data_IF_036385391043
#
_entry.id   IF_036385391043
#
_cell.length_a   1.000
_cell.length_b   1.000
_cell.length_c   1.000
_cell.angle_alpha   90.00
_cell.angle_beta   90.00
_cell.angle_gamma   90.00
#
_symmetry.space_group_name_H-M   'P 1'
#
loop_
_entity.id
_entity.type
_entity.pdbx_description
1 polymer ?
#
# COMPACT_ATOMS: atom_id res chain seq x y z
N UNK A 1 -72.44 49.99 -26.87
CA UNK A 1 -71.85 50.28 -25.86
C UNK A 1 -71.07 48.79 -25.14
N UNK A 2 -69.84 48.62 -26.11
CA UNK A 2 -69.17 47.09 -25.72
C UNK A 2 -68.16 47.54 -24.63
N UNK A 3 -68.39 46.71 -23.61
CA UNK A 3 -67.02 46.80 -22.86
C UNK A 3 -66.21 45.55 -23.02
N UNK A 4 -64.70 45.85 -23.33
CA UNK A 4 -63.53 45.12 -23.75
C UNK A 4 -63.40 44.25 -22.43
N UNK A 5 -63.01 43.48 -22.44
CA UNK A 5 -62.56 42.68 -20.92
C UNK A 5 -60.79 42.28 -21.26
N UNK A 6 -59.62 42.82 -20.83
CA UNK A 6 -58.54 42.54 -21.17
C UNK A 6 -58.08 41.19 -20.50
N UNK A 7 -56.80 39.83 -20.71
CA UNK A 7 -56.86 39.21 -20.06
C UNK A 7 -55.45 39.62 -19.32
N UNK A 8 -55.39 39.42 -18.05
CA UNK A 8 -54.01 39.19 -17.51
C UNK A 8 -53.30 38.29 -17.52
N UNK A 9 -52.01 38.40 -18.32
CA UNK A 9 -51.05 37.19 -18.59
C UNK A 9 -50.19 37.15 -16.97
N UNK A 10 -50.39 36.13 -16.17
CA UNK A 10 -49.65 35.71 -15.69
C UNK A 10 -48.63 35.15 -15.62
N UNK A 11 -47.44 35.76 -16.03
CA UNK A 11 -46.00 35.39 -16.08
C UNK A 11 -45.27 34.43 -14.55
N UNK A 12 -45.63 32.95 -14.53
CA UNK A 12 -44.56 32.19 -13.83
C UNK A 12 -43.51 31.93 -14.13
N UNK A 13 -42.50 32.55 -13.30
CA UNK A 13 -40.92 32.48 -13.67
C UNK A 13 -40.69 31.49 -12.92
N UNK A 14 -40.23 30.54 -13.85
CA UNK A 14 -39.49 29.12 -13.15
C UNK A 14 -38.45 29.42 -13.05
N UNK A 15 -37.63 29.68 -11.70
CA UNK A 15 -36.43 29.73 -11.44
C UNK A 15 -35.66 28.02 -11.31
N UNK A 16 -34.93 28.24 -12.23
CA UNK A 16 -34.34 26.54 -12.38
C UNK A 16 -32.94 27.23 -11.30
N UNK A 17 -33.13 26.49 -10.31
CA UNK A 17 -31.79 26.53 -9.37
C UNK A 17 -30.89 25.13 -9.46
N UNK A 18 -30.20 25.60 -10.48
CA UNK A 18 -28.85 24.68 -11.09
C UNK A 18 -27.92 24.80 -9.89
N UNK A 19 -28.10 23.19 -8.96
CA UNK A 19 -27.24 23.23 -8.01
C UNK A 19 -26.17 22.42 -8.54
N UNK A 20 -24.99 23.16 -8.58
CA UNK A 20 -23.52 22.85 -8.81
C UNK A 20 -23.03 22.13 -7.85
N UNK A 21 -23.08 20.48 -8.39
CA UNK A 21 -22.35 19.66 -7.91
C UNK A 21 -21.29 19.44 -8.21
N UNK A 22 -19.99 20.32 -7.27
CA UNK A 22 -18.98 20.25 -7.19
C UNK A 22 -18.27 18.85 -7.05
N UNK A 23 -17.81 18.10 -8.14
CA UNK A 23 -17.45 16.72 -8.40
C UNK A 23 -15.79 17.39 -8.03
N UNK A 24 -15.46 17.66 -6.38
CA UNK A 24 -14.25 16.98 -5.91
C UNK A 24 -13.20 16.14 -6.92
N UNK A 25 -12.85 16.53 -8.11
CA UNK A 25 -11.77 15.43 -8.79
C UNK A 25 -10.37 15.20 -7.98
N UNK A 26 -10.31 13.83 -7.12
CA UNK A 26 -9.52 13.38 -6.23
C UNK A 26 -8.68 13.23 -6.95
N UNK A 27 -7.66 14.12 -7.24
CA UNK A 27 -6.36 13.70 -8.00
C UNK A 27 -6.20 12.07 -7.57
N UNK A 28 -5.83 11.49 -8.91
CA UNK A 28 -5.10 10.01 -9.11
C UNK A 28 -4.03 9.60 -8.18
N UNK A 29 -3.96 8.75 -7.25
CA UNK A 29 -2.88 8.98 -6.24
C UNK A 29 -1.83 7.85 -7.11
N UNK A 30 -0.90 8.21 -6.93
CA UNK A 30 0.67 7.68 -7.90
C UNK A 30 1.87 7.53 -7.24
N UNK A 31 2.16 6.15 -7.22
CA UNK A 31 3.86 6.30 -6.34
C UNK A 31 4.71 6.13 -7.41
N UNK A 32 5.65 6.94 -7.20
CA UNK A 32 7.26 7.23 -7.57
C UNK A 32 7.90 6.04 -7.44
N UNK A 33 8.23 5.32 -8.02
CA UNK A 33 9.16 4.14 -7.91
C UNK A 33 10.67 4.66 -7.84
N UNK A 34 11.41 5.76 -8.27
CA UNK A 34 12.20 5.89 -8.44
C UNK A 34 12.51 6.91 -7.04
N UNK A 35 11.83 7.34 -6.54
CA UNK A 35 11.70 7.92 -5.56
C UNK A 35 11.40 6.63 -3.52
N UNK A 36 11.26 5.61 -3.89
CA UNK A 36 10.46 4.64 -3.50
C UNK A 36 11.40 3.61 -3.02
N UNK A 37 11.36 2.87 -2.07
CA UNK A 37 12.10 1.49 -1.81
C UNK A 37 11.24 0.95 -1.10
N UNK A 38 11.64 -0.43 -0.74
CA UNK A 38 11.13 -1.99 -0.31
C UNK A 38 12.28 -2.65 0.32
N UNK A 39 12.50 -2.63 1.41
CA UNK A 39 13.93 -3.55 1.94
C UNK A 39 13.14 -4.50 2.72
N UNK A 40 14.49 -5.62 3.06
CA UNK A 40 14.13 -6.15 4.44
C UNK A 40 15.23 -6.65 5.36
N UNK A 41 14.81 -7.10 6.11
CA UNK A 41 15.95 -7.51 7.17
C UNK A 41 15.74 -8.90 7.74
N UNK A 42 17.14 -9.50 7.72
CA UNK A 42 16.85 -11.02 8.49
C UNK A 42 18.15 -11.31 9.27
N UNK A 43 18.10 -11.65 10.25
CA UNK A 43 19.22 -12.27 10.98
C UNK A 43 19.63 -13.27 10.71
N UNK A 44 21.08 -13.56 9.90
CA UNK A 44 21.89 -14.69 9.77
C UNK A 44 23.22 -14.80 10.96
N UNK A 45 22.78 -15.93 11.91
CA UNK A 45 23.71 -16.72 12.98
C UNK A 45 23.64 -15.13 14.06
N UNK A 46 22.22 -14.34 14.25
CA UNK A 46 22.19 -13.20 14.90
C UNK A 46 23.11 -12.03 14.05
N UNK A 47 23.64 -11.76 12.97
CA UNK A 47 24.17 -10.67 12.61
C UNK A 47 22.77 -10.25 11.63
N UNK A 48 22.78 -9.30 11.54
CA UNK A 48 21.44 -8.10 10.46
C UNK A 48 21.99 -8.55 9.21
N UNK A 49 21.10 -9.18 8.32
CA UNK A 49 21.29 -8.72 6.90
C UNK A 49 20.26 -8.12 6.01
N UNK A 50 20.63 -7.19 5.37
CA UNK A 50 19.86 -6.53 4.84
C UNK A 50 19.65 -7.23 2.99
N UNK A 51 18.39 -6.60 2.62
CA UNK A 51 17.77 -7.05 1.26
C UNK A 51 16.75 -6.07 0.51
N UNK A 52 16.30 -6.35 -0.29
CA UNK A 52 16.00 -5.49 -1.44
C UNK A 52 14.97 -5.40 -2.05
N UNK A 53 13.66 -5.14 -2.28
CA UNK A 53 13.12 -5.34 -3.90
C UNK A 53 13.49 -4.54 -5.04
N UNK A 54 13.44 -4.84 -6.26
CA UNK A 54 13.76 -3.91 -7.27
C UNK A 54 12.27 -3.90 -7.87
N UNK A 55 11.45 -4.18 -7.92
CA UNK A 55 10.19 -4.29 -8.63
C UNK A 55 9.18 -4.49 -7.31
N UNK A 56 8.15 -3.42 -7.26
CA UNK A 56 6.93 -3.45 -6.65
C UNK A 56 6.06 -2.55 -7.52
N UNK A 57 4.90 -2.46 -6.93
CA UNK A 57 3.94 -1.51 -7.38
C UNK A 57 2.60 -1.24 -6.18
N UNK A 58 2.29 -0.27 -6.15
CA UNK A 58 1.25 0.55 -5.22
C UNK A 58 -0.17 0.72 -5.89
N UNK A 59 -1.32 0.53 -5.43
CA UNK A 59 -2.18 0.61 -6.21
C UNK A 59 -3.46 1.59 -4.76
N UNK A 60 -3.47 2.76 -4.40
CA UNK A 60 -3.82 3.64 -3.54
C UNK A 60 -4.91 4.59 -3.89
N UNK A 61 -5.97 4.17 -2.77
CA UNK A 61 -6.93 5.43 -2.48
C UNK A 61 -7.19 5.68 -0.80
N UNK A 62 -6.69 6.80 -0.72
CA UNK A 62 -6.53 7.51 0.56
C UNK A 62 -7.16 8.34 0.97
N UNK A 63 -7.89 8.90 1.69
CA UNK A 63 -7.99 10.28 2.30
C UNK A 63 -7.60 10.32 3.76
N UNK A 64 -6.91 10.86 3.81
CA UNK A 64 -5.87 11.04 5.14
C UNK A 64 -7.19 11.52 6.25
N UNK A 65 -8.52 12.39 5.74
CA UNK A 65 -9.33 12.86 6.72
C UNK A 65 -10.50 11.87 6.87
N UNK A 66 -10.68 10.94 6.00
CA UNK A 66 -11.55 9.65 5.87
C UNK A 66 -10.75 8.32 5.45
N UNK A 67 -10.04 8.07 6.74
CA UNK A 67 -8.81 6.73 6.37
C UNK A 67 -9.85 5.67 5.97
N UNK A 68 -10.81 5.28 6.40
CA UNK A 68 -11.98 4.37 6.59
C UNK A 68 -12.32 3.46 5.41
N UNK A 69 -12.29 4.73 4.82
CA UNK A 69 -12.67 4.80 3.36
C UNK A 69 -11.53 4.49 1.87
N UNK A 70 -10.46 4.31 2.90
CA UNK A 70 -9.02 4.34 2.26
C UNK A 70 -8.95 2.67 1.50
N UNK A 71 -8.41 2.34 0.50
CA UNK A 71 -8.07 1.10 -0.06
C UNK A 71 -6.61 0.92 -0.51
N UNK A 72 -6.19 0.05 -0.26
CA UNK A 72 -4.10 0.02 -0.38
C UNK A 72 -3.96 -1.75 -0.84
N UNK A 73 -3.53 -1.58 -2.06
CA UNK A 73 -3.26 -2.79 -2.91
C UNK A 73 -1.39 -2.87 -3.29
N UNK A 74 -0.63 -3.82 -2.38
CA UNK A 74 0.27 -3.83 -2.71
C UNK A 74 0.95 -4.73 -3.09
N UNK A 75 2.09 -4.90 -4.40
CA UNK A 75 2.63 -6.18 -4.67
C UNK A 75 3.96 -5.95 -5.24
N UNK A 76 4.62 -6.89 -4.70
CA UNK A 76 5.79 -7.33 -4.86
C UNK A 76 6.45 -8.34 -5.85
N UNK A 77 7.36 -8.14 -6.91
CA UNK A 77 8.01 -8.73 -7.82
C UNK A 77 9.12 -9.73 -7.09
N UNK A 78 8.25 -11.08 -6.61
CA UNK A 78 9.43 -11.71 -5.97
C UNK A 78 11.05 -12.48 -6.17
N UNK A 79 10.85 -12.31 -7.40
CA UNK A 79 12.20 -12.25 -8.31
C UNK A 79 13.17 -11.23 -8.54
N UNK A 80 12.57 -10.22 -8.25
CA UNK A 80 13.42 -8.67 -8.00
C UNK A 80 14.19 -8.58 -6.77
N UNK A 81 14.36 -9.27 -5.74
CA UNK A 81 14.69 -9.55 -4.42
C UNK A 81 16.07 -9.87 -5.03
N UNK A 82 16.85 -9.09 -3.87
CA UNK A 82 18.64 -9.03 -3.48
C UNK A 82 18.81 -8.77 -2.07
N UNK A 83 19.80 -9.54 -1.77
CA UNK A 83 20.93 -9.25 -0.53
C UNK A 83 21.90 -8.78 -1.17
N UNK A 84 22.31 -8.26 -2.54
CA UNK A 84 23.25 -7.43 -3.17
C UNK A 84 24.65 -8.36 -2.93
N UNK A 85 24.31 -9.34 -3.08
CA UNK A 85 25.65 -10.73 -3.56
C UNK A 85 25.06 -11.89 -4.29
N UNK A 86 25.71 -12.27 -5.24
CA UNK A 86 25.04 -13.24 -6.07
C UNK A 86 25.04 -14.95 -5.67
N UNK A 87 25.70 -15.07 -4.29
CA UNK A 87 24.83 -16.61 -4.07
C UNK A 87 23.82 -16.25 -3.10
N UNK A 88 23.61 -15.64 -2.08
CA UNK A 88 22.73 -15.78 -1.55
C UNK A 88 21.03 -15.38 -3.18
N UNK A 89 21.63 -14.32 -3.36
CA UNK A 89 20.49 -13.78 -4.63
C UNK A 89 20.07 -15.14 -5.75
N UNK A 90 20.76 -16.36 -5.70
CA UNK A 90 20.29 -17.24 -6.61
C UNK A 90 19.63 -18.68 -5.30
N UNK A 91 19.43 -18.52 -4.40
CA UNK A 91 18.82 -19.13 -3.49
C UNK A 91 18.08 -18.36 -3.15
N UNK A 92 17.18 -17.30 -3.20
CA UNK A 92 15.80 -16.74 -3.20
C UNK A 92 14.99 -17.39 -3.65
N UNK A 93 15.09 -17.41 -5.31
CA UNK A 93 14.62 -18.54 -6.21
C UNK A 93 13.42 -19.43 -5.86
N UNK A 94 14.94 -20.01 -5.14
CA UNK A 94 14.11 -21.99 -5.13
C UNK A 94 13.31 -21.35 -4.32
N UNK A 95 13.05 -23.46 -4.64
CA UNK A 95 11.83 -23.69 -3.84
C UNK A 95 11.92 -23.85 -1.98
N UNK A 96 12.68 -23.84 -1.25
CA UNK A 96 12.86 -24.18 -0.11
C UNK A 96 12.71 -22.78 0.38
N UNK A 97 12.86 -21.60 -0.43
CA UNK A 97 12.87 -19.94 -0.35
C UNK A 97 11.75 -20.05 -0.49
N UNK A 98 11.67 -18.46 -1.74
CA UNK A 98 10.76 -18.29 -2.25
C UNK A 98 9.43 -18.83 -3.08
N UNK A 99 10.26 -20.33 -4.30
CA UNK A 99 9.72 -20.68 -5.43
C UNK A 99 9.08 -19.83 -6.15
N UNK A 100 9.58 -18.81 -6.77
CA UNK A 100 9.44 -17.89 -7.91
C UNK A 100 9.05 -18.67 -8.93
N UNK A 101 9.34 -19.49 -9.33
CA UNK A 101 8.88 -20.65 -10.66
C UNK A 101 7.00 -20.40 -10.31
N UNK A 102 6.70 -20.94 -8.76
CA UNK A 102 5.23 -21.22 -8.69
C UNK A 102 4.68 -19.82 -8.07
N UNK A 103 5.23 -19.18 -7.54
CA UNK A 103 5.02 -17.40 -6.76
C UNK A 103 5.32 -16.51 -7.20
N UNK A 104 5.24 -16.03 -8.52
CA UNK A 104 6.16 -14.88 -8.68
C UNK A 104 5.98 -13.38 -7.92
N UNK A 105 4.62 -13.46 -7.36
CA UNK A 105 4.88 -12.41 -6.23
C UNK A 105 4.08 -12.48 -4.72
N UNK A 106 4.52 -11.25 -4.20
CA UNK A 106 4.25 -10.78 -3.12
C UNK A 106 2.49 -10.23 -2.93
N UNK A 107 1.84 -10.24 -2.20
CA UNK A 107 0.46 -8.67 -2.70
C UNK A 107 0.48 -9.06 -0.96
N UNK A 108 -0.26 -7.24 -0.81
CA UNK A 108 -0.59 -6.86 0.83
C UNK A 108 -1.91 -6.20 0.49
N UNK A 109 -3.02 -6.23 0.84
CA UNK A 109 -4.42 -5.85 0.53
C UNK A 109 -5.09 -5.89 1.93
N UNK A 110 -5.63 -3.92 2.34
CA UNK A 110 -6.14 -3.45 2.88
C UNK A 110 -7.32 -4.13 3.34
N UNK A 111 -7.29 -4.67 4.63
CA UNK A 111 -9.47 -4.54 4.92
C UNK A 111 -9.78 -3.54 5.72
N UNK A 112 -8.89 -2.93 6.44
CA UNK A 112 -9.01 -1.55 6.53
C UNK A 112 -8.23 -0.21 7.50
N UNK A 113 -8.28 0.83 7.19
CA UNK A 113 -7.54 1.67 7.97
C UNK A 113 -7.21 2.68 8.78
N UNK A 114 -7.31 2.72 9.80
CA UNK A 114 -7.01 3.79 10.91
C UNK A 114 -6.46 4.87 11.25
N UNK A 115 -7.33 5.62 11.43
CA UNK A 115 -5.94 7.33 11.26
C UNK A 115 -5.80 7.37 13.21
N UNK A 116 -4.61 7.58 13.45
CA UNK A 116 -4.10 7.42 14.98
C UNK A 116 -3.49 9.23 15.34
N UNK A 117 -3.73 10.33 13.88
CA UNK A 117 -3.49 11.26 14.21
C UNK A 117 -1.79 11.70 13.81
N UNK A 118 -1.75 13.17 13.76
CA UNK A 118 -0.37 13.25 13.51
C UNK A 118 0.52 12.74 12.39
N UNK A 119 -0.57 12.49 10.98
CA UNK A 119 0.18 11.96 10.43
C UNK A 119 0.17 10.14 10.31
N UNK A 120 -0.03 9.46 11.25
CA UNK A 120 0.24 7.88 12.01
C UNK A 120 -1.22 7.57 11.32
N UNK A 121 -1.10 6.03 10.76
CA UNK A 121 -1.99 5.24 10.51
C UNK A 121 -1.58 3.94 10.71
N UNK A 122 -2.80 3.30 10.75
CA UNK A 122 -2.57 1.28 11.07
C UNK A 122 -3.53 1.20 10.29
N UNK A 123 -2.91 0.24 9.04
CA UNK A 123 -3.45 -0.49 7.96
C UNK A 123 -3.32 -1.55 8.45
N UNK A 124 -4.66 -2.38 8.65
CA UNK A 124 -4.58 -3.83 8.78
C UNK A 124 -5.57 -4.51 7.30
N UNK A 125 -4.44 -5.82 7.21
CA UNK A 125 -4.97 -6.56 5.69
C UNK A 125 -4.49 -7.67 5.89
N UNK A 126 -4.83 -8.73 4.73
CA UNK A 126 -4.22 -9.42 3.83
C UNK A 126 -2.97 -9.62 3.54
N UNK A 127 -1.93 -10.21 4.22
CA UNK A 127 -0.63 -10.21 3.06
C UNK A 127 -0.13 -11.70 2.81
N UNK A 128 -0.34 -11.79 1.77
CA UNK A 128 0.79 -13.34 1.11
C UNK A 128 1.00 -13.67 0.14
N UNK A 129 2.26 -14.70 0.74
CA UNK A 129 3.44 -14.52 0.13
C UNK A 129 3.63 -16.60 -0.55
N UNK A 130 4.27 -16.52 -1.24
CA UNK A 130 4.43 -18.28 -1.35
C UNK A 130 3.25 -18.99 -0.97
N UNK A 131 2.11 -18.42 -1.51
CA UNK A 131 0.69 -19.24 -1.68
C UNK A 131 0.48 -19.30 -0.23
N UNK A 132 0.98 -18.20 0.97
CA UNK A 132 -0.19 -18.61 2.50
C UNK A 132 -0.75 -17.01 2.19
N UNK A 133 -1.48 -16.84 3.14
CA UNK A 133 -1.93 -15.68 3.67
C UNK A 133 -2.30 -15.53 4.69
N UNK A 134 -2.06 -14.40 5.22
CA UNK A 134 -2.22 -13.85 7.04
C UNK A 134 -2.48 -12.67 7.05
N UNK A 135 -2.94 -12.47 8.49
CA UNK A 135 -3.62 -11.18 8.65
C UNK A 135 -2.09 -10.41 8.95
N UNK A 136 -1.95 -9.49 8.75
CA UNK A 136 -1.04 -8.27 9.23
C UNK A 136 -1.50 -6.78 9.46
N UNK A 137 -1.06 -6.33 10.19
CA UNK A 137 -1.37 -5.24 11.16
C UNK A 137 0.31 -4.25 10.45
N UNK A 138 0.14 -2.97 9.54
CA UNK A 138 1.27 -2.33 9.09
C UNK A 138 0.94 -1.08 9.43
N UNK A 139 1.99 -0.54 11.09
CA UNK A 139 2.05 1.02 11.41
C UNK A 139 2.50 1.47 9.74
N UNK A 140 2.09 2.74 9.55
CA UNK A 140 2.52 3.92 8.34
C UNK A 140 2.27 4.96 9.06
N UNK A 141 3.27 5.66 8.70
CA UNK A 141 3.37 6.90 9.06
C UNK A 141 3.63 8.01 7.74
N UNK A 142 2.93 9.15 7.40
CA UNK A 142 2.95 9.95 6.60
C UNK A 142 3.59 11.57 6.62
N UNK A 143 4.51 11.79 6.07
CA UNK A 143 5.18 13.29 6.07
C UNK A 143 4.87 14.22 4.17
N UNK A 144 3.58 14.85 4.65
CA UNK A 144 3.98 15.70 3.48
C UNK A 144 4.79 16.95 3.59
N UNK A 145 5.59 16.90 1.61
CA UNK A 145 6.08 18.38 1.55
C UNK A 145 5.52 18.84 -0.20
N UNK A 146 4.92 19.52 0.04
CA UNK A 146 4.58 20.17 -1.15
C UNK A 146 3.66 19.30 -1.62
N UNK A 147 3.90 18.71 -3.18
CA UNK A 147 2.67 17.87 -4.05
C UNK A 147 3.25 16.13 -3.11
N UNK A 148 4.52 16.28 -2.63
CA UNK A 148 4.69 14.48 -2.95
C UNK A 148 4.36 14.10 -0.97
N UNK A 149 4.20 13.17 -0.85
CA UNK A 149 3.80 12.56 0.43
C UNK A 149 4.63 11.31 0.63
N UNK A 150 5.51 10.73 1.57
CA UNK A 150 6.27 9.88 1.49
C UNK A 150 5.82 9.49 2.60
N UNK A 151 4.85 7.80 2.34
CA UNK A 151 4.81 6.72 3.74
C UNK A 151 5.85 6.17 4.03
N UNK A 152 6.13 5.75 5.37
CA UNK A 152 7.13 4.99 5.85
C UNK A 152 6.66 3.82 6.98
N UNK A 153 6.98 2.76 6.83
CA UNK A 153 6.46 1.92 8.03
C UNK A 153 7.47 0.52 8.16
N UNK A 154 7.25 0.01 9.14
CA UNK A 154 7.61 -1.27 9.38
C UNK A 154 7.07 -2.32 10.05
N UNK A 155 7.12 -3.23 9.17
CA UNK A 155 6.52 -4.66 9.60
C UNK A 155 7.57 -6.10 10.16
N UNK A 156 7.33 -6.50 11.21
CA UNK A 156 7.77 -8.29 11.54
C UNK A 156 6.74 -9.00 10.87
N UNK A 157 7.39 -9.94 10.13
CA UNK A 157 6.74 -11.52 9.94
C UNK A 157 7.49 -12.26 10.33
N UNK A 158 6.85 -13.08 10.45
CA UNK A 158 7.34 -15.22 10.69
C UNK A 158 7.33 -15.74 9.32
N UNK A 159 8.72 -15.45 8.54
CA UNK A 159 9.14 -16.54 7.59
C UNK A 159 8.63 -17.67 7.45
N UNK A 160 8.86 -18.77 8.51
CA UNK A 160 8.14 -20.04 8.49
C UNK A 160 6.92 -19.81 8.36
N UNK A 161 5.71 -18.79 9.14
CA UNK A 161 4.53 -19.09 8.79
C UNK A 161 4.05 -18.80 7.32
N UNK A 162 5.06 -18.58 6.29
CA UNK A 162 4.82 -18.13 4.77
C UNK A 162 5.56 -19.28 4.19
N UNK A 163 6.38 -19.90 5.07
CA UNK A 163 7.41 -21.20 4.37
C UNK A 163 8.32 -21.04 3.65
N UNK A 164 8.91 -20.14 4.25
CA UNK A 164 10.27 -19.66 3.16
C UNK A 164 11.28 -19.58 4.10
N UNK A 165 12.20 -20.29 3.60
CA UNK A 165 12.98 -21.54 3.99
C UNK A 165 12.55 -22.40 4.92
N UNK A 166 12.49 -23.83 3.94
CA UNK A 166 12.09 -24.28 4.21
C UNK A 166 13.15 -25.77 4.36
N UNK A 167 13.07 -27.06 5.06
CA UNK A 167 13.93 -28.31 5.42
C UNK A 167 15.61 -27.14 6.16
N UNK A 168 16.89 -27.70 5.64
CA UNK A 168 17.68 -27.10 6.50
C UNK A 168 17.91 -25.59 6.83
N UNK A 169 16.70 -24.98 5.60
CA UNK A 169 17.07 -23.55 6.06
C UNK A 169 16.17 -23.33 7.81
N UNK A 170 14.90 -24.32 8.03
CA UNK A 170 14.07 -23.98 9.05
C UNK A 170 14.93 -23.74 10.06
N UNK A 171 15.83 -24.18 10.60
CA UNK A 171 17.04 -24.05 11.63
C UNK A 171 16.67 -22.43 11.59
N UNK A 172 15.77 -22.22 13.50
CA UNK A 172 15.57 -20.67 13.73
C UNK A 172 17.26 -19.88 14.06
N UNK A 173 18.21 -20.77 14.54
CA UNK A 173 19.60 -20.22 14.82
C UNK A 173 20.42 -19.93 13.73
N UNK A 174 19.91 -20.26 12.19
CA UNK A 174 20.44 -20.29 11.71
C UNK A 174 20.35 -19.07 11.05
N UNK A 175 19.03 -19.04 10.30
CA UNK A 175 18.51 -17.41 9.84
C UNK A 175 17.38 -17.87 10.85
N UNK A 176 17.18 -16.57 11.60
CA UNK A 176 15.58 -16.32 12.46
C UNK A 176 14.64 -16.06 11.51
N UNK A 177 13.82 -16.39 12.30
CA UNK A 177 11.93 -16.37 11.90
C UNK A 177 11.74 -15.04 11.67
N UNK A 178 11.98 -14.39 12.60
CA UNK A 178 11.21 -12.69 12.31
C UNK A 178 12.22 -12.41 11.11
N UNK A 179 11.28 -11.38 10.41
CA UNK A 179 12.00 -11.01 9.09
C UNK A 179 11.58 -9.13 9.29
N UNK A 180 11.96 -8.15 9.43
CA UNK A 180 11.63 -6.68 9.33
C UNK A 180 11.54 -6.59 8.24
N UNK A 181 10.20 -6.00 7.62
CA UNK A 181 10.00 -5.67 5.90
C UNK A 181 9.95 -4.20 6.57
N UNK A 182 10.90 -3.44 5.94
CA UNK A 182 10.60 -1.60 5.73
C UNK A 182 10.35 -1.19 4.22
N UNK A 183 9.57 -0.20 4.37
CA UNK A 183 9.23 0.67 3.34
C UNK A 183 8.96 1.68 3.43
N UNK A 184 9.92 2.82 2.18
CA UNK A 184 9.54 4.34 1.91
C UNK A 184 9.20 4.56 0.37
N UNK A 185 7.66 4.75 0.45
CA UNK A 185 6.73 4.90 -0.20
C UNK A 185 6.70 6.63 -0.87
N UNK A 186 7.10 6.85 -1.89
CA UNK A 186 7.10 8.67 -2.32
C UNK A 186 5.55 8.58 -3.38
N UNK A 187 4.49 9.36 -2.64
CA UNK A 187 3.24 9.14 -3.66
C UNK A 187 2.70 10.76 -3.81
N UNK A 188 2.26 11.05 -5.05
CA UNK A 188 1.84 11.95 -5.09
C UNK A 188 0.00 11.95 -4.82
N UNK A 189 -0.54 13.08 -5.27
CA UNK A 189 -1.83 13.55 -5.03
C UNK A 189 -2.79 12.49 -3.55
N UNK A 190 -1.67 12.49 -2.68
CA UNK A 190 -2.53 12.67 -1.25
C UNK A 190 -3.47 13.70 -0.92
N UNK A 191 -4.44 14.06 -0.25
CA UNK A 191 -4.81 14.97 0.52
C UNK A 191 -4.18 15.27 1.50
N UNK A 192 -4.14 16.81 2.12
CA UNK A 192 -3.97 17.35 3.58
C UNK A 192 -4.76 16.62 4.54
N UNK A 193 -3.52 16.45 5.39
CA UNK A 193 -3.79 16.00 6.57
C UNK A 193 -3.20 16.84 7.77
#
# INVERSE_FOLDING_TARGET
>A
MTLAFSPIARATGLVLLAALISLSAQAQQKLSLAQSEVGFVIKQMGVPVEGHFKKFDAQITLDPAKPETGKIAFTIDIASATMGSPEPDAELPKATWFNTAKFPQASFQSTSIKGLGGGKFEVTGKLAIKGNTRDAVVPVTLVQNGATTTATGVVSIKRLAFKIGENEWADTSMVADDVQVKFKLALTGVGKF
#
